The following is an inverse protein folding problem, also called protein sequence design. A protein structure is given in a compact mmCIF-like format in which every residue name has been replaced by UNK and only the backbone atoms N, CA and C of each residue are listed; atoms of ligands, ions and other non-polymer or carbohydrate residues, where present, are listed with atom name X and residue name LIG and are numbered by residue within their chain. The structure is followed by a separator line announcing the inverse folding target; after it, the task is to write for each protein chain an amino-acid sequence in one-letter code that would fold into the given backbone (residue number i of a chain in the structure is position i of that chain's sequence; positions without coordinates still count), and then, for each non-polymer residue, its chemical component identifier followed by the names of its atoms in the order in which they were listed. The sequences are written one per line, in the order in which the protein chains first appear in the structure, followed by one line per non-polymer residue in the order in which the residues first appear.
data_IF_466408182474
#
_entry.id   IF_466408182474
#
_cell.length_a   1.000
_cell.length_b   1.000
_cell.length_c   1.000
_cell.angle_alpha   90.00
_cell.angle_beta   90.00
_cell.angle_gamma   90.00
#
_symmetry.space_group_name_H-M   'P 1'
#
loop_
_entity.id
_entity.type
_entity.pdbx_description
1 polymer ?
#
# COMPACT_ATOMS: atom_id res chain seq x y z
N UNK A 1 3.56 -16.86 -3.72
CA UNK A 1 4.87 -16.36 -4.15
C UNK A 1 5.99 -16.46 -4.30
N UNK A 2 6.83 -16.48 -5.35
CA UNK A 2 8.16 -17.56 -5.52
C UNK A 2 8.92 -16.28 -5.72
N UNK A 3 10.39 -16.06 -5.60
CA UNK A 3 11.62 -15.46 -5.33
C UNK A 3 12.43 -15.74 -5.92
N UNK A 4 13.40 -15.34 -7.67
CA UNK A 4 14.40 -16.00 -7.55
C UNK A 4 15.45 -15.24 -7.64
N UNK A 5 16.37 -15.76 -7.92
CA UNK A 5 17.68 -15.05 -8.10
C UNK A 5 17.85 -14.27 -9.42
N UNK A 6 17.46 -14.12 -10.22
CA UNK A 6 17.53 -13.53 -11.89
C UNK A 6 16.38 -13.41 -12.40
N UNK A 7 15.62 -12.55 -13.35
CA UNK A 7 14.87 -12.30 -14.30
C UNK A 7 15.14 -13.01 -15.28
N UNK A 8 16.30 -13.74 -15.34
CA UNK A 8 16.58 -15.06 -16.53
C UNK A 8 15.75 -16.31 -16.26
N UNK A 9 15.92 -16.63 -15.19
CA UNK A 9 15.70 -17.66 -14.03
C UNK A 9 13.88 -17.95 -14.25
N UNK A 10 13.47 -16.27 -13.61
CA UNK A 10 11.37 -16.26 -13.92
C UNK A 10 11.15 -16.49 -15.46
N UNK A 11 11.93 -16.02 -16.35
CA UNK A 11 11.24 -16.28 -17.75
C UNK A 11 11.91 -17.27 -18.53
N UNK A 12 12.66 -19.00 -17.71
CA UNK A 12 12.29 -19.90 -17.40
C UNK A 12 11.76 -20.92 -17.27
N UNK A 13 11.02 -20.44 -15.85
CA UNK A 13 10.21 -20.86 -15.31
C UNK A 13 9.01 -20.62 -16.02
N UNK A 14 8.04 -19.14 -16.48
CA UNK A 14 7.44 -18.71 -16.92
C UNK A 14 6.83 -20.17 -18.32
N UNK A 15 8.21 -19.75 -19.33
CA UNK A 15 7.81 -21.08 -20.48
C UNK A 15 7.43 -22.23 -20.03
N UNK A 16 7.59 -22.94 -18.57
CA UNK A 16 7.24 -24.47 -18.54
C UNK A 16 6.00 -24.47 -18.18
N UNK A 17 5.35 -23.05 -17.48
CA UNK A 17 3.75 -23.17 -16.93
C UNK A 17 3.15 -22.97 -17.64
N UNK A 18 1.70 -23.52 -17.27
CA UNK A 18 0.48 -22.92 -18.55
C UNK A 18 0.61 -21.80 -18.79
N UNK A 19 0.09 -21.62 -20.15
CA UNK A 19 -0.31 -20.56 -20.46
C UNK A 19 -1.39 -19.61 -20.28
N UNK A 20 -1.62 -19.34 -18.55
CA UNK A 20 -2.38 -18.51 -18.19
C UNK A 20 -2.97 -17.22 -18.57
N UNK A 21 -1.54 -16.59 -18.99
CA UNK A 21 -1.37 -14.85 -18.80
C UNK A 21 -1.47 -14.80 -17.38
N UNK A 22 -2.07 -13.58 -17.56
CA UNK A 22 -2.33 -13.20 -16.25
C UNK A 22 -3.77 -13.16 -15.51
N UNK A 23 -4.77 -14.19 -16.44
CA UNK A 23 -6.50 -14.46 -16.29
C UNK A 23 -6.99 -13.63 -16.97
N UNK A 24 -8.44 -13.62 -17.12
CA UNK A 24 -9.19 -13.71 -18.17
C UNK A 24 -9.85 -12.56 -17.44
N UNK A 25 -9.81 -11.88 -16.35
CA UNK A 25 -10.92 -10.78 -15.66
C UNK A 25 -10.13 -9.30 -16.17
N UNK A 26 -9.40 -9.28 -16.69
CA UNK A 26 -8.59 -7.91 -16.65
C UNK A 26 -8.14 -7.50 -18.47
N UNK A 27 -9.34 -8.40 -19.07
CA UNK A 27 -9.66 -7.74 -20.74
C UNK A 27 -8.28 -7.98 -21.90
N UNK A 28 -7.18 -9.02 -21.13
CA UNK A 28 -6.09 -9.17 -21.84
C UNK A 28 -5.58 -10.66 -22.33
N UNK A 29 -5.45 -10.60 -23.45
CA UNK A 29 -4.75 -12.35 -24.22
C UNK A 29 -4.46 -12.84 -23.32
N UNK A 30 -4.88 -14.37 -22.65
CA UNK A 30 -4.23 -14.99 -22.42
C UNK A 30 -2.68 -15.49 -22.42
N UNK A 31 -2.02 -15.12 -22.84
CA UNK A 31 -0.19 -15.42 -23.75
C UNK A 31 0.84 -15.02 -22.51
N UNK A 32 1.30 -15.17 -23.09
CA UNK A 32 3.20 -15.39 -22.34
C UNK A 32 3.69 -14.01 -21.85
N UNK A 33 3.11 -13.31 -22.85
CA UNK A 33 3.85 -12.14 -23.50
C UNK A 33 2.67 -11.11 -22.68
N UNK A 34 1.82 -11.13 -22.38
CA UNK A 34 0.84 -10.08 -21.77
C UNK A 34 0.63 -10.07 -20.46
N UNK A 35 0.58 -8.31 -20.83
CA UNK A 35 1.17 -7.01 -19.59
C UNK A 35 0.05 -6.87 -19.14
N UNK A 36 -0.57 -6.74 -17.81
CA UNK A 36 -1.29 -5.79 -17.02
C UNK A 36 -1.70 -4.94 -17.84
N UNK A 37 -0.80 -3.51 -18.14
CA UNK A 37 -0.24 -2.81 -19.39
C UNK A 37 -0.78 -2.52 -20.15
N UNK A 38 -1.66 -3.59 -20.95
CA UNK A 38 -2.18 -3.54 -22.30
C UNK A 38 -3.53 -3.61 -21.62
N UNK A 39 -4.68 -3.49 -20.43
CA UNK A 39 -5.48 -3.91 -20.16
C UNK A 39 -6.64 -2.98 -20.49
N UNK A 40 -8.22 -3.17 -20.95
CA UNK A 40 -9.28 -2.46 -21.13
C UNK A 40 -9.61 -1.82 -19.66
N UNK A 41 -8.61 -2.01 -18.54
CA UNK A 41 -9.25 -1.97 -17.06
C UNK A 41 -9.85 -0.46 -16.66
N UNK A 42 -8.87 0.58 -17.51
CA UNK A 42 -9.21 2.80 -17.25
C UNK A 42 -10.33 2.63 -17.92
N UNK A 43 -10.46 2.27 -19.36
CA UNK A 43 -11.87 2.59 -20.30
C UNK A 43 -13.22 1.88 -19.18
N UNK A 44 -13.62 0.54 -18.78
CA UNK A 44 -13.66 0.37 -17.77
C UNK A 44 -14.24 0.60 -16.80
N UNK A 45 -13.42 1.31 -15.88
CA UNK A 45 -14.18 2.58 -14.80
C UNK A 45 -14.33 3.11 -15.28
N UNK A 46 -14.12 4.15 -16.43
CA UNK A 46 -14.55 5.37 -16.56
C UNK A 46 -16.02 5.47 -17.16
N UNK A 47 -16.20 4.04 -17.63
CA UNK A 47 -17.83 4.20 -18.11
C UNK A 47 -18.18 3.56 -17.08
N UNK A 48 -17.66 3.44 -15.75
CA UNK A 48 -18.76 2.79 -14.44
C UNK A 48 -19.04 1.04 -14.87
N UNK A 49 -18.45 0.58 -15.46
CA UNK A 49 -18.71 -0.48 -16.01
C UNK A 49 -17.95 -1.63 -14.63
N UNK A 50 -17.15 -0.91 -13.74
CA UNK A 50 -15.96 -1.61 -12.54
C UNK A 50 -16.37 -0.43 -11.83
N UNK A 51 -16.20 -0.75 -10.11
CA UNK A 51 -16.20 -0.23 -8.98
C UNK A 51 -15.02 1.22 -8.75
N UNK A 52 -14.98 1.96 -8.40
CA UNK A 52 -13.70 2.44 -8.12
C UNK A 52 -12.91 1.51 -6.63
N UNK A 53 -13.39 0.92 -5.83
CA UNK A 53 -12.48 -0.32 -5.54
C UNK A 53 -12.10 -1.73 -5.92
N UNK A 54 -12.79 -2.27 -7.36
CA UNK A 54 -11.88 -2.96 -8.50
C UNK A 54 -10.85 -2.38 -9.37
N UNK A 55 -11.46 -1.01 -9.55
CA UNK A 55 -10.21 -0.05 -10.46
C UNK A 55 -9.04 -0.36 -8.90
N UNK A 56 -9.16 0.34 -8.07
CA UNK A 56 -8.06 0.57 -7.24
C UNK A 56 -7.56 -0.98 -6.66
N UNK A 57 -7.69 -2.13 -6.70
CA UNK A 57 -7.59 -3.41 -6.64
C UNK A 57 -6.46 -3.96 -7.67
N UNK A 58 -7.51 -3.34 -9.27
CA UNK A 58 -6.24 -3.78 -10.17
C UNK A 58 -5.38 -2.77 -10.04
N UNK A 59 -5.21 -1.47 -10.05
CA UNK A 59 -4.14 -0.69 -10.07
C UNK A 59 -2.88 -1.30 -8.70
N UNK A 60 -3.61 -2.04 -8.24
CA UNK A 60 -2.45 -2.29 -6.64
C UNK A 60 -1.86 -3.35 -8.03
N UNK A 61 -2.91 -4.65 -8.17
CA UNK A 61 -2.22 -5.87 -8.62
C UNK A 61 -1.63 -5.79 -9.63
N UNK A 62 -1.11 -4.45 -10.55
CA UNK A 62 -0.66 -3.97 -11.97
C UNK A 62 0.90 -3.83 -11.26
N UNK A 63 0.75 -3.05 -10.30
CA UNK A 63 1.64 -2.15 -9.56
C UNK A 63 2.47 -3.22 -8.86
N UNK A 64 2.21 -4.41 -8.42
CA UNK A 64 3.18 -5.84 -8.04
C UNK A 64 2.73 -5.69 -6.59
N UNK A 65 1.74 -5.10 -6.43
CA UNK A 65 1.32 -5.13 -4.96
C UNK A 65 0.22 -6.31 -4.66
N UNK A 66 0.85 -7.28 -3.35
CA UNK A 66 0.17 -8.77 -3.18
C UNK A 66 -0.43 -8.78 -1.79
N UNK A 67 -1.32 -9.55 -1.63
CA UNK A 67 -1.76 -10.09 -0.19
C UNK A 67 -0.44 -11.16 0.55
N UNK A 68 0.17 -11.62 -0.35
CA UNK A 68 1.39 -12.86 0.25
C UNK A 68 2.63 -11.85 0.85
N UNK A 69 2.64 -10.88 0.32
CA UNK A 69 3.53 -9.97 0.64
C UNK A 69 3.56 -9.04 1.47
N UNK A 70 3.70 -8.92 3.28
CA UNK A 70 3.03 -7.74 3.91
C UNK A 70 4.09 -6.35 3.56
N UNK A 71 4.86 -6.44 2.72
CA UNK A 71 5.67 -5.23 2.65
C UNK A 71 4.80 -4.80 1.39
N UNK A 72 4.27 -6.07 0.47
CA UNK A 72 4.37 -5.10 -0.83
C UNK A 72 2.50 -5.06 -0.64
N UNK A 73 1.80 -5.40 0.77
CA UNK A 73 0.17 -5.21 0.62
C UNK A 73 -0.34 -4.17 0.03
N UNK A 74 -1.63 -4.63 -0.49
CA UNK A 74 -2.67 -3.52 -1.48
C UNK A 74 -2.84 -2.13 -0.57
N UNK A 75 -2.96 -1.14 -1.42
CA UNK A 75 -3.12 -0.17 -0.61
C UNK A 75 -4.56 0.61 -1.27
N UNK A 76 -5.43 0.71 -0.02
CA UNK A 76 -6.86 1.51 -0.48
C UNK A 76 -6.74 3.40 0.36
N UNK A 77 -6.63 3.82 -0.04
CA UNK A 77 -7.12 4.79 0.31
C UNK A 77 -8.54 4.84 1.13
N UNK A 78 -9.15 4.90 2.20
CA UNK A 78 -10.91 5.23 2.66
C UNK A 78 -10.98 6.85 2.44
N UNK A 79 -11.53 6.46 1.65
CA UNK A 79 -12.60 7.43 1.48
C UNK A 79 -13.61 7.57 3.06
N UNK A 80 -12.95 7.99 3.70
CA UNK A 80 -13.95 7.74 5.45
C UNK A 80 -15.39 8.86 4.86
N UNK A 81 -16.36 7.77 5.59
CA UNK A 81 -17.38 8.55 6.15
C UNK A 81 -17.54 9.35 7.38
N UNK A 82 -16.60 8.86 8.43
CA UNK A 82 -16.29 9.68 9.22
C UNK A 82 -15.54 11.04 9.20
N UNK A 83 -14.99 11.39 8.09
CA UNK A 83 -14.41 12.88 7.66
C UNK A 83 -15.94 13.94 7.31
N UNK A 84 -15.83 14.71 8.28
CA UNK A 84 -17.03 15.76 7.96
C UNK A 84 -16.89 16.09 5.96
N UNK A 85 -16.01 15.90 5.52
CA UNK A 85 -15.34 16.22 4.49
C UNK A 85 -14.14 15.26 3.95
N UNK A 86 -14.56 14.71 2.40
CA UNK A 86 -13.82 14.20 1.97
C UNK A 86 -12.61 14.64 2.03
N UNK A 87 -11.36 13.67 2.23
CA UNK A 87 -9.86 14.61 2.77
C UNK A 87 -9.54 14.63 0.95
N UNK A 88 -8.64 15.63 0.53
CA UNK A 88 -8.47 16.06 -0.70
C UNK A 88 -7.32 14.97 -1.20
N UNK A 89 -7.96 14.23 -2.12
CA UNK A 89 -7.20 12.88 -2.67
C UNK A 89 -5.72 13.77 -3.48
N UNK A 90 -5.64 14.56 -4.01
CA UNK A 90 -4.61 15.40 -4.55
C UNK A 90 -3.07 15.04 -3.42
N UNK A 91 -3.45 15.32 -2.42
CA UNK A 91 -2.92 15.61 -1.73
C UNK A 91 -2.00 14.23 -1.00
N UNK A 92 -1.01 13.78 -0.44
CA UNK A 92 -0.15 12.68 0.55
C UNK A 92 -0.81 13.25 2.30
N UNK A 93 -0.90 12.41 2.59
CA UNK A 93 -1.76 12.71 3.91
C UNK A 93 -0.57 13.46 4.94
N UNK A 94 0.48 13.11 4.71
CA UNK A 94 1.45 14.76 5.66
C UNK A 94 0.64 15.95 4.64
N UNK A 95 0.47 16.27 3.64
CA UNK A 95 0.16 17.30 3.13
C UNK A 95 -1.22 17.84 3.78
N UNK A 96 -2.33 16.78 4.26
CA UNK A 96 -3.88 17.23 4.52
C UNK A 96 -3.51 18.54 5.39
N UNK A 97 -2.64 18.19 6.68
CA UNK A 97 -2.47 19.47 7.64
C UNK A 97 -1.72 20.60 7.35
N UNK A 98 -1.47 21.87 6.86
CA UNK A 98 -0.92 22.86 6.72
C UNK A 98 0.31 23.44 7.65
N UNK A 99 0.23 22.52 8.88
CA UNK A 99 1.17 23.09 9.46
C UNK A 99 2.26 21.76 9.59
N UNK A 100 1.75 20.48 9.26
CA UNK A 100 2.87 19.73 9.14
C UNK A 100 3.42 19.56 7.45
N UNK A 101 2.90 20.37 6.68
CA UNK A 101 3.22 20.37 5.57
C UNK A 101 4.08 21.32 5.72
N UNK A 102 4.39 22.17 6.35
CA UNK A 102 5.36 23.40 6.20
C UNK A 102 5.74 22.66 6.95
N UNK A 103 6.33 22.06 8.04
CA UNK A 103 7.04 20.95 8.66
C UNK A 103 7.99 20.29 7.88
N UNK A 104 7.51 19.37 7.33
CA UNK A 104 7.74 18.56 6.27
C UNK A 104 8.81 19.10 4.63
N UNK A 105 7.78 20.39 4.37
CA UNK A 105 8.98 21.50 3.43
C UNK A 105 10.40 21.81 4.15
N UNK A 106 9.85 22.13 5.32
CA UNK A 106 11.08 23.24 6.26
C UNK A 106 12.67 21.84 6.23
N UNK A 107 11.96 20.66 6.48
CA UNK A 107 13.03 19.33 6.93
C UNK A 107 13.45 19.18 5.55
N UNK A 108 12.83 19.03 4.07
CA UNK A 108 13.44 18.97 3.23
C UNK A 108 14.26 20.11 2.35
N UNK A 109 14.26 21.29 3.03
CA UNK A 109 14.96 22.28 2.09
C UNK A 109 16.00 22.51 3.31
N UNK A 110 16.19 22.05 4.45
CA UNK A 110 17.18 22.26 5.19
C UNK A 110 17.87 21.16 5.19
N UNK A 111 18.03 19.85 4.43
CA UNK A 111 18.51 18.42 4.44
C UNK A 111 20.41 19.15 4.13
N UNK A 112 20.98 18.95 4.98
CA UNK A 112 22.23 18.87 4.46
C UNK A 112 22.89 17.30 4.74
N UNK A 113 23.11 16.32 3.95
CA UNK A 113 23.55 15.45 3.85
C UNK A 113 24.58 14.83 2.32
N UNK A 114 25.73 14.36 2.98
CA UNK A 114 26.61 14.11 1.43
C UNK A 114 25.69 12.58 0.27
N UNK A 115 25.15 11.58 1.49
CA UNK A 115 25.13 10.51 0.23
C UNK A 115 23.50 10.56 0.49
N UNK A 116 23.01 11.25 1.19
CA UNK A 116 21.04 10.89 1.70
C UNK A 116 20.70 11.77 0.70
N UNK A 117 19.47 11.85 -0.19
CA UNK A 117 18.59 12.85 -1.04
C UNK A 117 17.71 12.93 0.13
N UNK A 118 17.61 14.69 -0.08
CA UNK A 118 16.71 15.17 0.98
C UNK A 118 14.99 14.33 0.63
N UNK A 119 14.15 14.05 1.54
CA UNK A 119 13.06 13.41 1.85
C UNK A 119 12.22 14.11 2.88
N UNK A 120 10.42 14.18 2.39
CA UNK A 120 9.52 14.61 3.18
C UNK A 120 9.29 13.68 4.39
N UNK A 121 9.07 12.58 4.06
CA UNK A 121 8.78 11.31 5.12
C UNK A 121 10.04 10.72 5.48
N UNK A 122 9.99 10.18 6.27
CA UNK A 122 11.08 9.24 7.25
C UNK A 122 10.46 7.94 7.28
N UNK A 123 9.03 8.31 7.09
CA UNK A 123 7.88 6.55 7.23
C UNK A 123 7.36 6.79 5.92
N UNK A 124 7.44 4.99 5.88
CA UNK A 124 6.35 4.99 4.88
C UNK A 124 4.63 4.96 5.08
N UNK A 125 4.05 5.10 4.15
CA UNK A 125 2.49 4.33 3.92
C UNK A 125 2.07 3.77 3.87
N UNK A 126 2.87 2.25 3.61
CA UNK A 126 2.14 0.57 3.81
C UNK A 126 3.37 0.21 4.36
N UNK A 127 3.00 -0.48 5.31
CA UNK A 127 4.34 -1.15 6.09
C UNK A 127 3.67 -2.50 6.48
N UNK A 128 4.61 -3.70 7.17
CA UNK A 128 4.09 -5.03 7.08
C UNK A 128 3.45 -4.33 8.56
N UNK A 129 4.30 -4.17 9.39
CA UNK A 129 3.72 -3.35 10.50
C UNK A 129 2.61 -2.89 10.87
N UNK A 130 2.08 -2.05 9.61
CA UNK A 130 0.49 -1.33 9.89
C UNK A 130 -0.41 -2.74 9.14
N UNK A 131 -0.22 -3.45 8.64
CA UNK A 131 -0.78 -4.42 8.14
C UNK A 131 -1.27 -5.06 9.40
N UNK A 132 -0.15 -5.98 10.31
CA UNK A 132 -0.47 -6.65 11.41
C UNK A 132 -0.87 -5.86 12.44
N UNK A 133 -0.90 -4.56 12.23
CA UNK A 133 -1.71 -3.90 13.35
C UNK A 133 -3.02 -3.24 13.45
N UNK A 134 -3.84 -3.04 11.89
CA UNK A 134 -4.97 -3.56 11.56
C UNK A 134 -5.53 -4.74 11.60
N UNK A 135 -4.84 -5.53 11.84
CA UNK A 135 -5.48 -7.05 11.17
C UNK A 135 -5.55 -7.93 12.47
N UNK A 136 -4.78 -6.99 13.74
CA UNK A 136 -4.68 -7.60 14.93
C UNK A 136 -5.64 -8.45 15.73
N UNK A 137 -6.22 -8.16 15.25
CA UNK A 137 -7.74 -9.11 15.62
C UNK A 137 -8.16 -10.35 14.59
N UNK A 138 -7.29 -10.81 13.76
CA UNK A 138 -7.79 -12.13 12.60
C UNK A 138 -6.23 -12.57 12.62
N UNK A 139 -6.52 -14.13 13.03
CA UNK A 139 -5.73 -14.63 12.55
C UNK A 139 -5.14 -15.33 11.59
N UNK A 140 -4.22 -15.46 10.47
CA UNK A 140 -3.09 -15.55 11.55
C UNK A 140 -2.04 -14.58 12.02
N UNK A 141 -2.63 -13.15 11.46
CA UNK A 141 -1.56 -11.98 11.44
C UNK A 141 -1.49 -11.67 13.07
N UNK A 142 -2.54 -12.01 14.12
CA UNK A 142 -2.19 -12.05 15.36
C UNK A 142 -1.02 -12.43 16.10
N UNK A 143 -0.83 -13.64 15.10
CA UNK A 143 0.24 -14.90 15.67
C UNK A 143 1.63 -13.80 15.01
N UNK A 144 1.48 -13.69 13.78
CA UNK A 144 2.47 -12.98 13.00
C UNK A 144 2.81 -11.40 13.78
N UNK A 145 1.75 -10.53 14.47
CA UNK A 145 2.24 -9.75 15.27
C UNK A 145 2.71 -9.99 16.48
N UNK A 146 3.07 -10.78 17.15
CA UNK A 146 3.77 -11.73 18.16
C UNK A 146 5.07 -11.74 17.67
N UNK A 147 5.06 -13.33 16.62
CA UNK A 147 5.94 -13.08 16.22
C UNK A 147 7.16 -11.76 15.97
N UNK A 148 6.69 -10.65 15.62
CA UNK A 148 6.97 -9.20 15.74
C UNK A 148 7.83 -8.87 16.76
N UNK A 149 6.63 -9.42 17.87
CA UNK A 149 6.97 -8.40 19.16
C UNK A 149 7.36 -9.09 20.25
N UNK A 150 8.17 -10.29 19.79
CA UNK A 150 8.64 -10.96 20.95
C UNK A 150 7.98 -11.99 21.35
N UNK A 151 6.72 -12.19 21.40
CA UNK A 151 5.76 -13.38 21.69
C UNK A 151 4.64 -12.57 22.61
N UNK A 152 4.43 -11.04 22.42
CA UNK A 152 3.76 -10.48 23.54
C UNK A 152 3.36 -8.90 22.97
N UNK A 153 1.92 -8.68 23.59
CA UNK A 153 1.29 -7.84 22.47
C UNK A 153 2.19 -6.45 22.72
N UNK A 154 2.47 -5.84 22.26
CA UNK A 154 2.53 -4.08 22.49
C UNK A 154 1.80 -3.52 23.46
N UNK A 155 2.50 -2.15 24.00
CA UNK A 155 1.95 -1.42 24.49
C UNK A 155 -0.07 -0.92 24.09
N UNK A 156 -0.67 -1.39 25.02
CA UNK A 156 -2.15 -0.78 24.34
C UNK A 156 -2.04 0.60 24.21
N UNK A 157 -1.58 1.20 24.06
CA UNK A 157 -1.95 2.94 23.14
C UNK A 157 -1.24 2.99 22.22
N UNK A 158 -0.49 1.51 21.27
CA UNK A 158 -0.09 2.04 20.42
C UNK A 158 -0.75 1.03 19.51
N UNK A 159 -1.34 -0.32 20.06
CA UNK A 159 -2.47 -1.20 19.13
C UNK A 159 -3.56 -0.67 18.89
N UNK A 160 -3.98 -1.05 17.33
CA UNK A 160 -4.99 -0.36 16.57
C UNK A 160 -6.26 -0.13 17.75
N UNK A 161 -6.52 0.90 18.29
CA UNK A 161 -8.39 0.65 19.25
C UNK A 161 -9.12 1.31 18.54
N UNK A 162 -8.88 2.21 17.81
CA UNK A 162 -10.05 3.29 17.37
C UNK A 162 -9.84 3.94 15.72
N UNK A 163 -10.55 3.53 15.08
CA UNK A 163 -10.75 4.18 13.90
C UNK A 163 -10.36 5.69 13.91
N UNK A 164 -11.17 6.55 14.50
CA UNK A 164 -11.11 8.11 14.56
C UNK A 164 -9.58 8.28 15.31
N UNK A 165 -9.08 7.37 16.29
CA UNK A 165 -8.24 7.83 16.95
C UNK A 165 -6.81 7.46 15.99
N UNK A 166 -6.49 6.41 15.29
CA UNK A 166 -5.77 6.34 14.25
C UNK A 166 -6.08 7.38 13.33
N UNK A 167 -7.07 8.09 12.59
CA UNK A 167 -7.05 8.92 11.77
C UNK A 167 -6.33 10.32 12.26
N UNK A 168 -7.05 10.93 13.79
CA UNK A 168 -6.17 11.86 13.93
C UNK A 168 -4.79 12.01 14.32
N UNK A 169 -4.06 10.52 15.00
CA UNK A 169 -2.30 9.99 14.68
C UNK A 169 -1.97 10.46 13.30
N UNK A 170 -2.46 10.18 12.26
CA UNK A 170 -2.52 9.81 10.57
C UNK A 170 -1.60 11.72 10.43
N UNK A 171 -3.01 12.45 11.12
CA UNK A 171 -2.57 13.51 10.95
C UNK A 171 -2.00 14.53 12.11
N UNK A 172 -1.33 14.39 13.14
CA UNK A 172 -1.17 14.91 14.40
C UNK A 172 0.40 14.29 13.87
N UNK A 173 0.89 12.98 14.07
CA UNK A 173 2.56 12.71 14.50
C UNK A 173 2.87 12.80 13.27
N UNK A 174 4.23 13.18 13.06
CA UNK A 174 5.16 13.55 11.74
C UNK A 174 5.76 12.49 11.72
N UNK A 175 5.66 11.42 12.13
CA UNK A 175 5.95 10.11 12.35
C UNK A 175 4.71 9.34 11.67
N UNK A 176 3.86 9.28 11.64
CA UNK A 176 2.59 8.73 11.01
C UNK A 176 2.10 9.43 9.79
N UNK A 177 2.42 8.79 8.53
CA UNK A 177 1.86 9.22 7.34
C UNK A 177 1.21 7.87 6.45
N UNK A 178 0.45 6.87 7.21
CA UNK A 178 -0.01 6.24 6.46
C UNK A 178 -1.33 6.76 5.73
#
# INVERSE_FOLDING_TARGET
MFAFGDQGTVKKVIKVLPRVGVGIKYGIPQTRRASLMSSNMTQKWQRREISNFEYLIFLNTIAGRTYNDLNQYPRQRAGSQLAQQLPDLSKPIGALNPARKTYFEERYSSWEHDQIPPFHYGTHYSTSAFVLNYMIRLEPFTSLFLALQGGKFDHPNRIFSSIKTSWQNCQRDTSDVK
#
